data_IF_190279683589
#
_entry.id   IF_190279683589
#
_cell.length_a   1.000
_cell.length_b   1.000
_cell.length_c   1.000
_cell.angle_alpha   90.00
_cell.angle_beta   90.00
_cell.angle_gamma   90.00
#
_symmetry.space_group_name_H-M   'P 1'
#
loop_
_entity.id
_entity.type
_entity.pdbx_description
1 polymer ?
#
# COMPACT_ATOMS: atom_id res chain seq x y z
N UNK A 1 11.41 -3.02 -17.60
CA UNK A 1 11.83 -2.84 -15.98
C UNK A 1 10.98 -2.81 -15.36
N UNK A 2 10.99 -3.20 -14.03
CA UNK A 2 9.94 -3.54 -13.03
C UNK A 2 10.65 -2.58 -12.01
N UNK A 3 9.45 -1.30 -11.85
CA UNK A 3 9.54 -0.40 -10.33
C UNK A 3 8.55 -0.40 -9.36
N UNK A 4 7.78 -1.51 -9.28
CA UNK A 4 6.63 -1.65 -8.45
C UNK A 4 5.30 -0.97 -9.28
N UNK A 5 5.48 -0.01 -10.35
CA UNK A 5 4.26 0.65 -10.46
C UNK A 5 3.20 -0.37 -11.10
N UNK A 6 3.77 -1.59 -11.88
CA UNK A 6 2.79 -3.06 -12.32
C UNK A 6 2.03 -3.46 -11.34
N UNK A 7 3.21 -3.83 -10.13
CA UNK A 7 2.21 -4.65 -9.15
C UNK A 7 1.57 -3.70 -8.25
N UNK A 8 1.45 -2.64 -8.02
CA UNK A 8 0.64 -1.21 -7.34
C UNK A 8 -0.69 -1.31 -8.67
N UNK A 9 -0.48 -1.41 -9.96
CA UNK A 9 -1.44 -1.21 -10.59
C UNK A 9 -2.26 -2.78 -10.75
N UNK A 10 -1.59 -3.70 -10.58
CA UNK A 10 -2.29 -4.98 -10.23
C UNK A 10 -3.23 -4.68 -8.75
N UNK A 11 -2.51 -4.42 -7.80
CA UNK A 11 -3.10 -4.16 -6.84
C UNK A 11 -4.43 -3.61 -6.77
N UNK A 12 -4.18 -2.31 -7.27
CA UNK A 12 -5.50 -1.32 -7.31
C UNK A 12 -6.49 -2.42 -7.98
N UNK A 13 -6.55 -3.03 -8.81
CA UNK A 13 -7.13 -3.75 -9.89
C UNK A 13 -8.13 -4.79 -9.20
N UNK A 14 -6.98 -5.29 -8.16
CA UNK A 14 -7.97 -6.96 -7.40
C UNK A 14 -8.41 -5.89 -6.05
N UNK A 15 -8.04 -5.07 -6.17
CA UNK A 15 -9.14 -4.30 -4.75
C UNK A 15 -10.16 -3.88 -5.29
N UNK A 16 -10.80 -3.61 -6.90
CA UNK A 16 -11.70 -2.68 -7.05
C UNK A 16 -12.72 -3.97 -7.25
N UNK A 17 -11.83 -5.25 -7.53
CA UNK A 17 -12.72 -6.54 -8.11
C UNK A 17 -13.13 -6.87 -6.54
N UNK A 18 -12.99 -6.50 -5.17
CA UNK A 18 -12.48 -7.30 -3.98
C UNK A 18 -12.24 -8.41 -3.36
N UNK A 19 -10.96 -8.53 -4.37
CA UNK A 19 -9.95 -9.61 -3.83
C UNK A 19 -9.01 -9.17 -3.14
N UNK A 20 -9.73 -8.76 -2.09
CA UNK A 20 -8.68 -8.41 -1.23
C UNK A 20 -6.93 -8.91 -0.67
N UNK A 21 -7.61 -10.07 -0.49
CA UNK A 21 -5.71 -10.62 -0.15
C UNK A 21 -4.76 -11.04 -0.82
N UNK A 22 -5.24 -11.08 -2.17
CA UNK A 22 -4.94 -10.94 -3.39
C UNK A 22 -4.18 -9.91 -4.09
N UNK A 23 -5.09 -8.24 -3.31
CA UNK A 23 -4.30 -6.98 -3.69
C UNK A 23 -3.19 -6.82 -2.64
N UNK A 24 -3.43 -7.27 -1.39
CA UNK A 24 -2.24 -7.05 -0.61
C UNK A 24 -0.95 -7.94 -0.79
N UNK A 25 -1.08 -9.24 -1.52
CA UNK A 25 0.27 -9.93 -2.27
C UNK A 25 0.64 -8.80 -3.26
N UNK A 26 -0.27 -8.03 -4.34
CA UNK A 26 0.17 -7.58 -5.17
C UNK A 26 0.95 -6.00 -4.45
N UNK A 27 0.86 -5.35 -3.76
CA UNK A 27 1.09 -3.81 -3.01
C UNK A 27 2.23 -4.29 -2.10
N UNK A 28 2.41 -6.17 -1.62
CA UNK A 28 3.53 -6.07 -0.83
C UNK A 28 4.67 -6.30 -1.86
N UNK A 29 4.50 -6.71 -2.55
CA UNK A 29 5.47 -6.84 -4.06
C UNK A 29 5.75 -5.39 -4.47
N UNK A 30 4.85 -4.60 -4.69
CA UNK A 30 5.15 -3.54 -4.89
C UNK A 30 6.47 -2.64 -3.75
N UNK A 31 6.08 -2.67 -2.75
CA UNK A 31 6.59 -2.48 -2.01
C UNK A 31 8.24 -2.85 -1.43
N UNK A 32 8.64 -3.94 -1.80
CA UNK A 32 9.68 -4.83 -2.07
C UNK A 32 10.38 -4.18 -3.28
N UNK A 33 9.91 -3.42 -4.08
CA UNK A 33 10.70 -2.96 -5.20
C UNK A 33 10.76 -1.62 -4.84
N UNK A 34 10.08 -0.95 -4.40
CA UNK A 34 9.78 0.61 -4.07
C UNK A 34 9.47 1.03 -2.49
N UNK A 35 10.49 0.92 -1.90
CA UNK A 35 9.48 0.85 -0.46
C UNK A 35 9.74 1.89 -0.03
N UNK A 36 9.34 3.14 -0.38
CA UNK A 36 9.45 4.46 0.01
C UNK A 36 8.00 5.00 -0.51
N UNK A 37 7.15 3.91 -0.94
CA UNK A 37 6.17 4.09 -2.42
C UNK A 37 4.59 4.79 -0.73
N UNK A 38 5.12 5.89 -0.63
CA UNK A 38 3.46 6.08 0.83
C UNK A 38 2.31 5.59 -0.03
N UNK A 39 1.98 6.03 -0.88
CA UNK A 39 0.70 5.45 -2.13
C UNK A 39 0.38 4.28 -1.51
N UNK A 40 1.44 3.12 -1.71
CA UNK A 40 1.29 2.44 -1.74
C UNK A 40 0.77 1.75 -0.10
N UNK A 41 1.80 2.18 0.63
CA UNK A 41 0.88 2.11 1.80
C UNK A 41 -0.62 2.32 2.35
N UNK A 42 -0.47 3.82 2.15
CA UNK A 42 -1.84 3.96 1.92
C UNK A 42 -2.94 2.99 1.63
N UNK A 43 -2.80 2.77 0.14
CA UNK A 43 -3.53 1.57 -0.43
C UNK A 43 -3.36 0.28 0.42
N UNK A 44 -2.81 0.16 0.60
CA UNK A 44 -2.44 -1.44 1.42
C UNK A 44 -3.54 -1.02 2.96
N UNK A 45 -3.07 0.12 3.49
CA UNK A 45 -3.94 0.09 4.73
C UNK A 45 -4.91 -0.37 4.34
N UNK A 46 -6.16 0.54 3.24
CA UNK A 46 -7.12 0.43 2.91
C UNK A 46 -7.83 -1.20 3.26
N UNK A 47 -6.88 -1.76 1.89
CA UNK A 47 -6.96 -3.52 2.17
C UNK A 47 -7.60 -3.80 3.16
N UNK A 48 -6.26 -3.36 4.45
CA UNK A 48 -6.22 -4.59 5.65
C UNK A 48 -7.44 -3.95 6.26
N UNK A 49 -7.99 -2.67 6.04
CA UNK A 49 -9.36 -2.29 6.94
C UNK A 49 -10.76 -2.98 6.27
N UNK A 50 -10.55 -3.09 4.99
CA UNK A 50 -11.36 -3.86 3.96
C UNK A 50 -11.52 -5.57 4.46
N UNK A 51 -10.48 -6.33 5.20
CA UNK A 51 -10.31 -7.34 5.57
C UNK A 51 -10.45 -7.57 6.97
N UNK A 52 -10.21 -6.84 8.03
CA UNK A 52 -10.59 -6.80 9.37
C UNK A 52 -9.52 -6.52 9.66
N UNK A 53 -7.80 -5.71 9.29
CA UNK A 53 -7.27 -6.75 9.96
C UNK A 53 -6.77 -4.84 10.15
N UNK A 54 -7.30 -5.23 11.51
CA UNK A 54 -7.11 -3.19 11.88
C UNK A 54 -6.04 -3.13 12.50
N UNK A 55 -4.81 -3.89 12.99
CA UNK A 55 -3.57 -3.65 13.34
C UNK A 55 -2.90 -3.24 12.47
N UNK A 56 -2.83 -4.09 11.25
CA UNK A 56 -2.07 -4.23 9.64
C UNK A 56 -2.51 -2.65 9.17
N UNK A 57 -3.52 -2.56 9.64
CA UNK A 57 -4.23 -0.95 8.82
C UNK A 57 -3.66 0.01 9.50
N UNK A 58 -3.72 0.05 10.75
CA UNK A 58 -3.10 1.48 11.32
C UNK A 58 -1.83 1.38 11.01
N UNK A 59 -0.76 0.35 11.08
CA UNK A 59 0.59 0.21 10.72
C UNK A 59 0.56 0.89 9.09
N UNK A 60 -0.17 0.60 8.38
CA UNK A 60 0.19 0.94 6.98
C UNK A 60 -0.08 2.35 6.64
N UNK A 61 -1.31 2.85 7.42
CA UNK A 61 -1.54 3.93 7.51
C UNK A 61 -0.47 5.00 8.31
N UNK A 62 0.12 4.78 9.42
CA UNK A 62 1.34 5.23 9.89
C UNK A 62 2.62 5.18 9.15
N UNK A 63 3.15 4.40 8.53
CA UNK A 63 3.83 4.19 7.38
C UNK A 63 3.64 5.06 6.16
N UNK A 64 2.60 5.26 5.64
CA UNK A 64 2.06 6.33 4.91
C UNK A 64 2.36 7.65 5.30
N UNK A 65 1.87 8.11 6.71
CA UNK A 65 2.05 9.19 7.35
C UNK A 65 3.11 9.35 7.13
N UNK A 66 4.46 8.57 7.81
CA UNK A 66 5.70 9.29 7.86
C UNK A 66 6.48 9.37 6.14
N UNK A 67 6.38 8.63 5.51
CA UNK A 67 6.65 9.05 4.59
C UNK A 67 6.47 10.00 3.80
N UNK A 68 4.99 10.45 4.12
CA UNK A 68 4.49 11.72 3.62
C UNK A 68 5.30 12.71 4.40
N UNK A 69 5.24 12.65 5.62
CA UNK A 69 5.20 13.58 6.26
C UNK A 69 6.78 14.53 6.05
N UNK A 70 7.23 14.56 4.95
CA UNK A 70 8.67 15.34 4.92
C UNK A 70 8.51 16.52 5.37
N UNK A 71 9.97 16.75 6.34
CA UNK A 71 9.89 18.21 7.05
C UNK A 71 9.68 19.10 5.67
N UNK A 72 9.08 19.33 5.11
CA UNK A 72 9.60 20.48 4.57
C UNK A 72 9.42 21.20 4.71
N UNK A 73 9.67 21.54 5.50
CA UNK A 73 9.32 22.99 5.66
C UNK A 73 9.09 23.66 5.64
N UNK A 74 9.29 24.00 5.42
CA UNK A 74 9.11 25.16 5.35
C UNK A 74 9.97 25.54 5.68
#
# INVERSE_FOLDING_TARGET
MENGDEHFRLGLKLARKGLWKEAVAAYKESLNLNPDNAQTYLNLGFVYYELGYDREAQEAFEKASKLQARPCTR
#
